data_IF_226269704637
#
_entry.id   IF_226269704637
#
_cell.length_a   1.000
_cell.length_b   1.000
_cell.length_c   1.000
_cell.angle_alpha   90.00
_cell.angle_beta   90.00
_cell.angle_gamma   90.00
#
_symmetry.space_group_name_H-M   'P 1'
#
loop_
_entity.id
_entity.type
_entity.pdbx_description
1 polymer ?
#
# COMPACT_ATOMS: atom_id res chain seq x y z
N UNK A 1 -6.15 60.55 2.41
CA UNK A 1 -5.38 60.91 3.44
C UNK A 1 -5.79 59.98 4.45
N UNK A 2 -7.13 59.75 4.96
CA UNK A 2 -8.10 59.24 5.70
C UNK A 2 -7.82 57.53 4.99
N UNK A 3 -8.09 57.09 3.76
CA UNK A 3 -7.47 55.78 3.69
C UNK A 3 -6.23 55.34 4.23
N UNK A 4 -5.11 55.79 4.52
CA UNK A 4 -4.21 55.51 4.90
C UNK A 4 -4.15 55.45 5.96
N UNK A 5 -4.41 56.43 6.66
CA UNK A 5 -4.64 56.15 8.10
C UNK A 5 -5.54 54.96 8.82
N UNK A 6 -6.28 55.04 8.32
CA UNK A 6 -7.30 53.61 8.02
C UNK A 6 -6.53 52.16 7.78
N UNK A 7 -5.49 52.04 6.87
CA UNK A 7 -5.09 50.79 6.67
C UNK A 7 -4.00 50.84 7.69
N UNK A 8 -3.22 51.94 8.14
CA UNK A 8 -2.15 51.87 9.26
C UNK A 8 -3.11 51.40 10.58
N UNK A 9 -4.33 51.94 11.31
CA UNK A 9 -4.45 51.39 12.07
C UNK A 9 -5.13 50.28 12.33
N UNK A 10 -5.75 49.56 10.91
CA UNK A 10 -6.51 48.59 10.89
C UNK A 10 -5.25 47.63 11.00
N UNK A 11 -3.71 47.70 10.24
CA UNK A 11 -2.63 46.74 10.71
C UNK A 11 -2.34 46.92 11.78
N UNK A 12 -2.20 47.85 12.44
CA UNK A 12 -1.82 47.95 14.01
C UNK A 12 -3.11 46.88 14.88
N UNK A 13 -4.49 47.30 14.77
CA UNK A 13 -5.14 46.40 15.43
C UNK A 13 -5.30 45.09 15.03
N UNK A 14 -4.85 44.49 14.10
CA UNK A 14 -4.73 43.03 13.79
C UNK A 14 -3.36 42.55 14.38
N UNK A 15 -2.29 43.55 14.52
CA UNK A 15 -1.36 42.47 14.92
C UNK A 15 -1.23 42.60 16.12
N UNK A 16 -1.97 43.58 16.60
CA UNK A 16 -2.68 43.47 18.50
C UNK A 16 -3.45 42.37 18.95
N UNK A 17 -4.23 42.19 17.82
CA UNK A 17 -5.11 41.29 17.84
C UNK A 17 -4.49 39.63 18.12
N UNK A 18 -3.65 39.31 17.16
CA UNK A 18 -2.81 38.33 16.73
C UNK A 18 -1.96 37.99 17.96
N UNK A 19 -1.23 39.15 18.46
CA UNK A 19 -0.29 39.21 19.37
C UNK A 19 -0.86 38.68 21.35
N UNK A 20 -2.39 39.42 21.15
CA UNK A 20 -2.86 39.03 22.58
C UNK A 20 -3.40 37.10 22.54
N UNK A 21 -3.71 37.28 21.21
CA UNK A 21 -4.01 36.07 20.87
C UNK A 21 -3.33 34.80 20.99
N UNK A 22 -2.21 34.78 21.12
CA UNK A 22 -1.02 34.31 21.19
C UNK A 22 -0.78 33.95 22.77
N UNK A 23 -0.40 35.53 23.28
CA UNK A 23 -0.55 35.82 24.66
C UNK A 23 -1.50 34.71 25.56
N UNK A 24 -3.16 34.58 24.94
CA UNK A 24 -3.48 33.85 25.33
C UNK A 24 -3.48 32.20 25.29
N UNK A 25 -2.52 31.79 24.77
CA UNK A 25 -2.15 30.58 25.11
C UNK A 25 -3.02 29.81 23.63
N UNK A 26 -3.37 30.40 22.83
CA UNK A 26 -3.96 30.00 21.24
C UNK A 26 -2.50 29.55 20.10
N UNK A 27 -2.35 28.43 19.99
CA UNK A 27 -1.50 27.93 19.07
C UNK A 27 -1.89 28.59 17.80
N UNK A 28 -1.66 29.58 17.00
CA UNK A 28 -1.24 30.59 15.68
C UNK A 28 -1.41 28.87 14.57
N UNK A 29 0.05 28.02 14.92
CA UNK A 29 0.58 26.81 14.36
C UNK A 29 -0.82 25.97 14.03
N UNK A 30 -1.94 26.06 14.75
CA UNK A 30 -3.28 25.35 14.58
C UNK A 30 -3.70 25.61 13.67
N UNK A 31 -3.40 26.72 12.96
CA UNK A 31 -4.28 27.58 11.79
C UNK A 31 -3.39 27.40 10.85
N UNK A 32 -2.55 26.71 10.53
CA UNK A 32 -2.06 26.55 9.49
C UNK A 32 -2.26 25.55 8.26
N UNK A 33 -2.96 25.85 7.64
CA UNK A 33 -3.60 25.03 6.27
C UNK A 33 -2.39 23.54 5.73
N UNK A 34 -0.88 23.70 5.70
CA UNK A 34 -0.46 22.93 5.75
C UNK A 34 -0.25 21.57 7.04
N UNK A 35 0.07 21.90 7.96
CA UNK A 35 -0.05 21.24 8.99
C UNK A 35 -1.17 20.86 9.32
N UNK A 36 -2.56 21.41 8.78
CA UNK A 36 -3.84 21.12 9.31
C UNK A 36 -4.13 19.72 7.90
N UNK A 37 -3.56 20.23 7.20
CA UNK A 37 -3.57 18.96 5.89
C UNK A 37 -2.26 17.99 5.98
N UNK A 38 -1.80 18.34 6.60
CA UNK A 38 -0.87 16.71 7.02
C UNK A 38 -0.87 15.66 8.15
N UNK A 39 -1.61 16.28 9.35
CA UNK A 39 -1.98 15.84 10.28
C UNK A 39 -3.84 14.98 9.84
N UNK A 40 -3.80 15.49 9.02
CA UNK A 40 -5.42 14.77 8.61
C UNK A 40 -4.89 13.46 7.95
N UNK A 41 -3.82 13.78 7.09
CA UNK A 41 -3.41 12.50 5.92
C UNK A 41 -3.02 11.51 6.76
N UNK A 42 -2.13 11.79 8.69
CA UNK A 42 -1.88 11.12 9.33
C UNK A 42 -2.68 10.38 10.21
N UNK A 43 -3.62 11.13 10.79
CA UNK A 43 -5.34 10.58 11.56
C UNK A 43 -5.83 9.56 10.50
N UNK A 44 -5.78 9.69 9.49
CA UNK A 44 -6.16 8.79 8.15
C UNK A 44 -5.62 7.42 8.09
N UNK A 45 -4.01 7.96 8.18
CA UNK A 45 -3.57 6.80 8.13
C UNK A 45 -2.95 5.38 9.90
N UNK A 46 -3.63 6.01 10.62
CA UNK A 46 -3.29 5.85 12.08
C UNK A 46 -4.94 4.55 11.92
N UNK A 47 -4.60 3.66 12.20
CA UNK A 47 -5.26 2.42 12.43
C UNK A 47 -5.75 1.70 11.08
N UNK A 48 -4.92 1.96 10.29
CA UNK A 48 -5.43 1.09 8.60
C UNK A 48 -4.09 0.29 8.56
N UNK A 49 -3.88 -1.27 7.78
CA UNK A 49 -2.91 -1.90 8.04
C UNK A 49 -2.40 -1.26 7.23
N UNK A 50 -0.66 -1.82 7.03
CA UNK A 50 0.38 -1.24 6.57
C UNK A 50 0.02 -1.72 4.70
N UNK A 51 0.05 -3.29 5.19
CA UNK A 51 -0.58 -3.78 3.46
C UNK A 51 -1.81 -2.97 2.79
N UNK A 52 -2.97 -2.47 3.58
CA UNK A 52 -3.73 -1.88 3.09
C UNK A 52 -3.12 -0.57 2.01
N UNK A 53 -1.73 0.24 1.87
CA UNK A 53 -1.47 1.02 1.73
C UNK A 53 -0.18 0.83 0.49
N UNK A 54 -0.14 0.18 0.12
CA UNK A 54 0.70 -0.82 -1.23
C UNK A 54 0.05 -0.14 -2.49
N UNK A 55 0.63 0.95 -2.66
CA UNK A 55 0.06 1.76 -3.67
C UNK A 55 0.62 1.59 -5.26
N UNK A 56 1.88 1.15 -5.23
CA UNK A 56 2.66 0.23 -5.70
C UNK A 56 2.46 -1.54 -6.45
N UNK A 57 1.81 -1.57 -7.95
CA UNK A 57 1.36 -3.05 -8.12
C UNK A 57 2.68 -3.85 -8.07
N UNK A 58 3.97 -3.66 -7.98
CA UNK A 58 4.78 -4.84 -7.92
C UNK A 58 5.08 -4.94 -6.22
N UNK A 59 4.71 -3.81 -5.38
CA UNK A 59 4.68 -4.03 -3.86
C UNK A 59 3.95 -5.12 -3.80
N UNK A 60 2.26 -4.78 -3.98
CA UNK A 60 1.49 -5.43 -4.09
C UNK A 60 1.50 -7.02 -4.41
N UNK A 61 1.82 -6.83 -5.28
CA UNK A 61 1.93 -8.69 -6.31
C UNK A 61 3.37 -9.09 -5.66
N UNK A 62 4.16 -8.60 -5.35
CA UNK A 62 5.11 -9.25 -4.23
C UNK A 62 4.53 -9.92 -3.02
N UNK A 63 4.14 -9.42 -2.08
CA UNK A 63 3.55 -9.26 -1.11
C UNK A 63 2.15 -10.66 -1.16
N UNK A 64 1.55 -10.76 -2.14
CA UNK A 64 0.64 -11.73 -2.22
C UNK A 64 1.26 -12.77 -3.07
N UNK A 65 2.23 -12.90 -3.91
CA UNK A 65 3.26 -14.54 -4.20
C UNK A 65 3.74 -14.37 -3.03
N UNK A 66 4.10 -13.96 -2.27
CA UNK A 66 5.02 -14.40 -1.03
C UNK A 66 4.22 -14.92 -0.03
N UNK A 67 3.14 -14.42 -0.05
CA UNK A 67 2.07 -14.79 1.11
C UNK A 67 1.30 -16.91 0.27
N UNK A 68 1.56 -16.70 -0.98
CA UNK A 68 0.68 -17.87 -1.43
C UNK A 68 1.87 -18.77 -1.16
N UNK A 69 3.04 -18.37 -1.48
CA UNK A 69 4.36 -19.28 -0.87
C UNK A 69 4.49 -19.48 0.73
N UNK A 70 4.10 -18.59 1.11
CA UNK A 70 4.39 -18.65 2.70
C UNK A 70 2.77 -20.15 2.98
N UNK A 71 1.94 -19.87 2.91
CA UNK A 71 0.46 -20.73 3.13
C UNK A 71 0.80 -21.41 4.05
N UNK A 72 1.46 -22.39 3.86
CA UNK A 72 1.52 -24.04 4.10
C UNK A 72 2.79 -23.52 5.06
N UNK A 73 3.54 -22.56 5.60
CA UNK A 73 4.64 -22.46 6.49
C UNK A 73 5.47 -21.66 6.11
N UNK A 74 6.76 -22.09 6.66
CA UNK A 74 8.31 -21.36 6.35
C UNK A 74 8.65 -22.14 5.05
N UNK A 75 9.15 -21.74 4.00
CA UNK A 75 10.08 -21.69 2.70
C UNK A 75 11.08 -22.58 2.75
N UNK A 76 11.54 -23.72 2.06
CA UNK A 76 12.95 -24.22 2.41
C UNK A 76 14.12 -23.09 1.75
N UNK A 77 15.30 -23.20 2.51
CA UNK A 77 16.29 -22.55 1.49
C UNK A 77 16.22 -22.50 0.01
N UNK A 78 16.01 -23.22 -0.73
CA UNK A 78 15.82 -23.14 -2.37
C UNK A 78 14.77 -22.95 -2.56
N UNK A 79 13.68 -22.82 -2.41
CA UNK A 79 12.65 -22.37 -2.41
C UNK A 79 12.22 -20.72 -1.96
N UNK A 80 12.91 -20.39 -1.07
CA UNK A 80 12.84 -18.98 -0.72
C UNK A 80 14.35 -18.49 -1.53
N UNK A 81 15.24 -18.97 -2.31
CA UNK A 81 16.19 -18.47 -3.34
C UNK A 81 15.31 -18.79 -4.66
N UNK A 82 14.66 -19.13 -4.97
CA UNK A 82 13.59 -19.46 -6.17
C UNK A 82 12.81 -18.15 -6.41
N UNK A 83 11.74 -17.95 -5.59
CA UNK A 83 11.19 -16.83 -4.99
C UNK A 83 11.96 -15.70 -5.51
N UNK A 84 12.93 -15.35 -4.97
CA UNK A 84 13.94 -13.98 -4.94
C UNK A 84 14.26 -14.31 -6.16
N UNK A 85 14.86 -15.21 -7.08
CA UNK A 85 15.06 -15.26 -8.72
C UNK A 85 13.59 -14.46 -9.08
N UNK A 86 12.53 -15.35 -9.25
CA UNK A 86 11.24 -15.18 -9.56
C UNK A 86 10.79 -13.57 -9.57
N UNK A 87 11.15 -12.85 -8.58
CA UNK A 87 11.03 -11.38 -8.44
C UNK A 87 12.08 -10.51 -9.06
N UNK A 88 13.24 -11.36 -8.99
CA UNK A 88 14.60 -10.64 -9.81
C UNK A 88 13.96 -10.16 -11.44
N UNK A 89 13.49 -11.95 -12.05
CA UNK A 89 13.39 -11.78 -13.38
C UNK A 89 11.93 -11.09 -13.60
N UNK A 90 10.87 -11.25 -13.06
CA UNK A 90 9.36 -11.23 -13.41
C UNK A 90 9.31 -9.07 -13.01
N UNK A 91 10.52 -8.82 -12.38
CA UNK A 91 10.14 -7.41 -12.06
C UNK A 91 11.94 -6.83 -13.03
N UNK A 92 12.42 -7.18 -13.14
CA UNK A 92 13.51 -6.79 -13.89
C UNK A 92 14.41 -6.08 -12.93
N UNK A 93 14.38 -6.32 -11.37
CA UNK A 93 15.50 -5.82 -10.74
C UNK A 93 16.66 -6.38 -10.33
N UNK A 94 17.83 -6.01 -9.46
CA UNK A 94 18.60 -6.70 -9.12
C UNK A 94 17.95 -7.38 -7.84
N UNK A 95 18.80 -9.09 -7.85
CA UNK A 95 19.12 -9.93 -6.94
C UNK A 95 18.95 -8.81 -5.55
N UNK A 96 19.58 -8.14 -5.26
CA UNK A 96 19.75 -7.38 -3.59
C UNK A 96 18.32 -6.65 -3.53
N UNK A 97 17.97 -5.49 -4.58
CA UNK A 97 16.43 -5.30 -4.25
C UNK A 97 15.56 -6.32 -4.56
N UNK A 98 15.33 -7.53 -5.09
CA UNK A 98 14.80 -8.89 -4.99
C UNK A 98 14.54 -9.17 -3.34
N UNK A 99 15.67 -9.63 -2.62
CA UNK A 99 16.05 -9.83 -1.49
C UNK A 99 15.29 -8.91 -0.38
N UNK A 100 15.50 -7.04 -0.49
CA UNK A 100 14.52 -6.48 0.50
C UNK A 100 13.04 -6.58 0.13
N UNK A 101 13.01 -6.70 -1.49
CA UNK A 101 11.47 -7.12 -1.31
C UNK A 101 10.87 -8.13 -0.89
N UNK A 102 11.36 -9.38 -0.92
CA UNK A 102 10.67 -10.28 0.16
C UNK A 102 11.24 -10.05 1.31
N UNK A 103 12.05 -9.24 1.97
CA UNK A 103 12.28 -9.04 3.29
C UNK A 103 11.01 -8.35 3.99
N UNK A 104 10.50 -7.00 3.11
CA UNK A 104 9.86 -5.89 3.35
C UNK A 104 8.09 -7.26 3.39
N UNK A 105 7.76 -7.74 2.68
CA UNK A 105 7.10 -9.09 2.00
C UNK A 105 6.87 -9.66 3.66
N UNK A 106 7.46 -10.08 3.56
CA UNK A 106 7.46 -11.33 5.09
C UNK A 106 7.20 -10.56 6.18
N UNK A 107 7.90 -9.23 6.23
CA UNK A 107 7.32 -8.48 7.76
C UNK A 107 6.13 -7.86 7.57
N UNK A 108 5.34 -7.17 6.61
CA UNK A 108 4.03 -7.14 6.36
C UNK A 108 2.97 -7.77 6.98
N UNK A 109 3.75 -9.66 6.13
CA UNK A 109 2.55 -10.50 6.65
C UNK A 109 2.64 -10.88 7.98
N UNK A 110 4.14 -10.61 8.60
CA UNK A 110 3.97 -10.71 10.24
C UNK A 110 2.69 -10.84 10.83
N UNK A 111 2.11 -9.42 10.60
CA UNK A 111 0.84 -9.27 11.44
C UNK A 111 -0.46 -9.62 10.68
N UNK A 112 -0.27 -10.18 9.92
CA UNK A 112 -1.94 -10.39 9.09
C UNK A 112 -2.34 -12.25 9.49
N UNK A 113 -3.14 -12.29 10.33
CA UNK A 113 -3.93 -13.21 10.88
C UNK A 113 -4.94 -13.95 9.89
N UNK A 114 -5.32 -13.19 8.59
CA UNK A 114 -5.45 -13.84 7.44
C UNK A 114 -5.66 -13.01 6.36
N UNK A 115 -4.94 -13.51 5.30
CA UNK A 115 -4.34 -12.96 4.37
C UNK A 115 -5.51 -13.22 3.37
N UNK A 116 -6.46 -14.21 3.07
CA UNK A 116 -7.50 -14.24 2.47
C UNK A 116 -8.69 -13.62 2.35
N UNK A 117 -8.60 -12.60 3.77
CA UNK A 117 -9.92 -11.64 4.31
C UNK A 117 -9.46 -10.58 3.35
N UNK A 118 -7.92 -10.38 3.15
CA UNK A 118 -7.16 -9.24 3.16
C UNK A 118 -6.72 -8.59 1.41
N UNK A 119 -7.19 -9.79 0.49
CA UNK A 119 -6.82 -9.72 -0.76
C UNK A 119 -7.39 -8.79 -1.38
N UNK A 120 -8.60 -8.00 -1.15
CA UNK A 120 -9.56 -6.97 -1.54
C UNK A 120 -8.71 -5.52 -1.05
N UNK A 121 -8.38 -5.69 0.08
CA UNK A 121 -7.95 -4.42 0.50
C UNK A 121 -6.37 -4.04 -0.35
N UNK A 122 -5.79 -5.03 0.13
CA UNK A 122 -3.73 -5.04 -0.47
C UNK A 122 -4.22 -4.95 -2.58
N UNK A 123 -5.10 -5.18 -2.98
CA UNK A 123 -5.13 -4.63 -4.24
C UNK A 123 -5.71 -3.32 -4.30
N UNK A 124 -6.89 -2.81 -3.73
CA UNK A 124 -7.95 -1.59 -4.15
C UNK A 124 -6.94 -0.17 -3.93
N UNK A 125 -5.60 -0.29 -3.99
CA UNK A 125 -4.99 1.20 -3.84
C UNK A 125 -4.19 1.32 -5.27
N UNK A 126 -3.79 -0.29 -5.63
CA UNK A 126 -2.91 -0.42 -6.69
C UNK A 126 -3.52 -0.99 -8.50
N UNK A 127 -4.58 -1.49 -7.80
CA UNK A 127 -5.48 -2.16 -8.90
C UNK A 127 -5.38 -1.47 -9.83
N UNK A 128 -6.06 -0.14 -10.04
CA UNK A 128 -6.18 0.51 -11.35
C UNK A 128 -4.70 0.31 -11.92
N UNK A 129 -3.47 0.47 -12.00
CA UNK A 129 -2.14 0.52 -12.22
C UNK A 129 -1.92 -1.24 -12.90
N UNK A 130 -2.54 -2.17 -12.66
CA UNK A 130 -2.10 -2.72 -13.45
C UNK A 130 -2.56 -3.08 -15.02
N UNK A 131 -2.07 -3.37 -16.43
CA UNK A 131 -1.87 -3.42 -17.27
C UNK A 131 -2.31 -4.81 -17.32
N UNK A 132 -2.91 -4.93 -18.71
CA UNK A 132 -3.01 -6.24 -19.04
C UNK A 132 -1.80 -7.25 -18.96
N UNK A 133 -0.46 -6.77 -19.54
CA UNK A 133 0.82 -7.35 -19.37
C UNK A 133 1.26 -7.68 -17.61
N UNK A 134 0.87 -6.89 -17.11
CA UNK A 134 1.29 -7.11 -15.47
C UNK A 134 0.15 -8.18 -15.19
N UNK A 135 -1.34 -7.87 -15.14
CA UNK A 135 -1.95 -9.21 -14.81
C UNK A 135 -1.62 -10.53 -15.12
N UNK A 136 -0.87 -10.54 -16.78
CA UNK A 136 -0.82 -12.01 -16.91
C UNK A 136 0.72 -12.64 -16.11
N UNK A 137 1.69 -11.53 -16.27
CA UNK A 137 2.87 -12.23 -15.46
C UNK A 137 2.62 -12.46 -14.02
N UNK A 138 1.24 -11.64 -13.23
CA UNK A 138 1.69 -11.94 -11.80
C UNK A 138 0.84 -12.94 -11.44
N UNK A 139 -0.14 -13.80 -12.69
CA UNK A 139 -1.16 -14.99 -12.39
C UNK A 139 0.18 -16.12 -12.73
N UNK A 140 1.54 -15.64 -13.74
CA UNK A 140 1.96 -16.51 -13.92
C UNK A 140 2.98 -16.88 -12.43
N UNK A 141 3.41 -15.62 -11.85
CA UNK A 141 3.99 -15.81 -10.72
C UNK A 141 3.24 -16.47 -9.23
N UNK A 142 2.25 -16.41 -9.05
CA UNK A 142 1.18 -17.22 -8.36
C UNK A 142 1.19 -18.62 -8.84
N UNK A 143 1.31 -19.04 -9.93
CA UNK A 143 1.12 -20.42 -9.97
C UNK A 143 2.60 -21.17 -9.97
N UNK A 144 3.53 -20.20 -9.76
CA UNK A 144 5.29 -20.49 -9.96
C UNK A 144 5.41 -20.63 -8.56
N UNK A 145 5.04 -19.72 -7.42
CA UNK A 145 5.40 -19.80 -6.53
C UNK A 145 4.54 -21.00 -5.54
N UNK A 146 3.35 -21.10 -5.40
CA UNK A 146 2.62 -22.28 -5.28
C UNK A 146 3.42 -23.79 -5.61
N UNK A 147 3.76 -23.53 -6.47
CA UNK A 147 4.55 -25.06 -7.32
C UNK A 147 6.00 -25.21 -6.92
N UNK A 148 6.73 -24.00 -5.44
CA UNK A 148 7.75 -24.27 -5.19
C UNK A 148 8.20 -25.54 -4.22
N UNK A 149 7.19 -25.73 -3.87
CA UNK A 149 7.24 -26.62 -2.60
C UNK A 149 6.53 -28.02 -2.72
N UNK A 150 6.22 -28.16 -4.54
CA UNK A 150 5.49 -28.54 -4.68
C UNK A 150 4.46 -28.84 -5.76
N UNK A 151 3.04 -29.97 -5.46
CA UNK A 151 1.78 -29.51 -6.23
C UNK A 151 1.23 -28.31 -5.17
N UNK A 152 0.16 -27.80 -5.61
CA UNK A 152 -0.85 -26.65 -5.24
C UNK A 152 -1.67 -27.33 -4.30
N UNK A 153 -1.88 -27.01 -2.83
CA UNK A 153 -2.59 -27.33 -2.21
C UNK A 153 -3.84 -27.00 -1.91
N UNK A 154 -5.07 -27.57 -1.55
CA UNK A 154 -6.36 -26.52 -1.12
C UNK A 154 -5.92 -25.26 -0.76
N UNK A 155 -5.13 -25.01 0.10
CA UNK A 155 -5.53 -23.31 0.98
C UNK A 155 -4.52 -22.83 0.09
N UNK A 156 -3.44 -22.91 -0.67
CA UNK A 156 -2.65 -21.78 -1.52
C UNK A 156 -4.17 -21.50 -2.73
N UNK A 157 -4.41 -22.23 -3.43
CA UNK A 157 -5.79 -22.71 -4.63
C UNK A 157 -6.56 -21.39 -4.13
N UNK A 158 -7.07 -21.66 -3.34
CA UNK A 158 -8.20 -20.51 -2.90
C UNK A 158 -7.67 -19.23 -2.19
N UNK A 159 -6.51 -19.03 -2.03
CA UNK A 159 -5.78 -17.75 -1.90
C UNK A 159 -5.37 -17.28 -3.39
N UNK A 160 -5.27 -17.91 -4.13
CA UNK A 160 -5.27 -17.61 -5.93
C UNK A 160 -6.05 -17.62 -6.04
N UNK A 161 -7.35 -18.32 -6.59
CA UNK A 161 -8.69 -17.65 -6.48
C UNK A 161 -9.18 -16.11 -6.19
N UNK A 162 -8.85 -16.24 -5.22
CA UNK A 162 -9.41 -15.02 -4.86
C UNK A 162 -8.64 -13.82 -5.37
N UNK A 163 -7.40 -13.73 -5.55
CA UNK A 163 -6.68 -13.07 -5.92
C UNK A 163 -7.21 -13.15 -7.17
N UNK A 164 -7.33 -14.22 -8.35
CA UNK A 164 -7.86 -14.28 -9.87
C UNK A 164 -8.96 -13.06 -9.79
N UNK A 165 -9.66 -13.72 -8.75
CA UNK A 165 -11.46 -12.80 -9.07
C UNK A 165 -11.24 -10.88 -8.97
N UNK A 166 -10.43 -10.92 -7.98
CA UNK A 166 -9.96 -9.52 -7.41
C UNK A 166 -9.61 -8.53 -8.65
N UNK A 167 -8.64 -9.08 -9.83
CA UNK A 167 -7.82 -8.82 -10.75
C UNK A 167 -8.22 -8.92 -11.97
N UNK A 168 -9.00 -9.95 -11.97
CA UNK A 168 -9.94 -9.64 -13.69
C UNK A 168 -11.18 -8.98 -13.17
N UNK A 169 -11.96 -8.82 -12.44
CA UNK A 169 -12.87 -7.84 -11.71
C UNK A 169 -14.38 -8.98 -12.13
N UNK A 170 -15.24 -8.45 -11.77
CA UNK A 170 -16.67 -9.22 -12.05
C UNK A 170 -16.79 -9.67 -13.88
N UNK A 171 -16.49 -11.05 -13.85
CA UNK A 171 -16.86 -11.05 -15.71
C UNK A 171 -18.12 -10.60 -15.64
N UNK A 172 -17.87 -9.92 -16.68
CA UNK A 172 -19.24 -9.05 -17.31
C UNK A 172 -20.00 -9.86 -18.19
N UNK A 173 -20.68 -10.72 -17.22
CA UNK A 173 -22.04 -11.39 -18.30
C UNK A 173 -22.96 -10.53 -18.65
N UNK A 174 -22.28 -9.25 -19.88
CA UNK A 174 -23.09 -8.86 -20.63
C UNK A 174 -22.77 -8.51 -21.86
N UNK A 175 -22.95 -9.65 -22.59
CA UNK A 175 -23.37 -9.27 -23.84
C UNK A 175 -24.86 -9.08 -23.63
N UNK A 176 -25.07 -7.40 -23.97
CA UNK A 176 -26.59 -7.51 -24.83
C UNK A 176 -26.62 -8.40 -26.14
#
# INVERSE_FOLDING_TARGET
MHILIGLITAIAGLVWALHSLQNAGVNLNGFNPFYWMRRRKWEKSLGTKPIHRLTDPMEAAALLVTAVALKEGELSRDAKADLINLFATEFRITTDQATELYGASCYLLKDVMDIDAEVKAVLSPSIEQFQSHHKTSFLSMLNSAANFEGQPNANQKVLIEKIIAQIEGPVDGKSW
#
